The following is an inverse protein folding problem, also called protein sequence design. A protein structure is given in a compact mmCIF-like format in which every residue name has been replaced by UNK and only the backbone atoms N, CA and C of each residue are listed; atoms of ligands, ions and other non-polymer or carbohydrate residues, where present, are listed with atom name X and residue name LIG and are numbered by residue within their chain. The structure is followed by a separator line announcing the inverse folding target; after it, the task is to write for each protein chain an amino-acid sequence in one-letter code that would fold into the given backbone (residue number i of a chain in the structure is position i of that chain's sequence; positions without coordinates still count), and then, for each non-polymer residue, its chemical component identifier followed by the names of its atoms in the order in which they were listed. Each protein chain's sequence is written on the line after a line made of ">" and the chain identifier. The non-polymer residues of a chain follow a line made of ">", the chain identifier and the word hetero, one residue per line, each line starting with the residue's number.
data_IF_859699241323
#
_entry.id   IF_859699241323
#
_cell.length_a   1.000
_cell.length_b   1.000
_cell.length_c   1.000
_cell.angle_alpha   90.00
_cell.angle_beta   90.00
_cell.angle_gamma   90.00
#
_symmetry.space_group_name_H-M   'P 1'
#
loop_
_entity.id
_entity.type
_entity.pdbx_description
1 polymer ?
#
# COMPACT_ATOMS: atom_id res chain seq x y z
N UNK A 1 -21.16 -43.89 -18.86
CA UNK A 1 -19.88 -43.20 -19.46
C UNK A 1 -20.58 -41.86 -19.36
N UNK A 2 -21.69 -41.24 -19.40
CA UNK A 2 -21.93 -39.84 -19.79
C UNK A 2 -22.28 -39.14 -18.84
N UNK A 3 -22.95 -40.30 -17.74
CA UNK A 3 -22.75 -39.36 -16.39
C UNK A 3 -21.85 -38.77 -15.13
N UNK A 4 -21.05 -39.32 -15.61
CA UNK A 4 -19.71 -39.08 -14.68
C UNK A 4 -18.93 -37.77 -15.02
N UNK A 5 -18.84 -37.57 -16.41
CA UNK A 5 -18.33 -36.06 -16.98
C UNK A 5 -18.94 -35.15 -16.25
N UNK A 6 -19.85 -35.42 -16.00
CA UNK A 6 -21.14 -33.98 -15.37
C UNK A 6 -20.80 -33.66 -14.05
N UNK A 7 -20.23 -34.90 -12.95
CA UNK A 7 -20.08 -34.93 -11.44
C UNK A 7 -18.35 -34.13 -11.34
N UNK A 8 -17.35 -34.90 -12.52
CA UNK A 8 -15.90 -33.87 -12.55
C UNK A 8 -16.34 -32.09 -13.01
N UNK A 9 -17.01 -31.78 -13.93
CA UNK A 9 -17.24 -30.24 -14.12
C UNK A 9 -17.67 -29.44 -13.31
N UNK A 10 -18.97 -29.98 -11.57
CA UNK A 10 -19.19 -29.37 -11.09
C UNK A 10 -17.93 -28.84 -10.29
N UNK A 11 -17.09 -29.70 -10.28
CA UNK A 11 -15.86 -29.38 -9.03
C UNK A 11 -14.97 -28.52 -9.06
N UNK A 12 -14.78 -27.57 -10.08
CA UNK A 12 -13.83 -26.42 -10.80
C UNK A 12 -14.64 -25.08 -10.56
N UNK A 13 -15.66 -24.90 -9.45
CA UNK A 13 -16.38 -23.66 -9.09
C UNK A 13 -16.09 -22.84 -7.85
N UNK A 14 -15.55 -23.82 -7.10
CA UNK A 14 -14.96 -23.47 -5.71
C UNK A 14 -13.64 -22.72 -5.27
N UNK A 15 -13.13 -22.01 -5.94
CA UNK A 15 -11.82 -21.15 -5.86
C UNK A 15 -11.61 -20.12 -5.95
N UNK A 16 -12.77 -18.73 -5.18
CA UNK A 16 -12.69 -17.50 -4.76
C UNK A 16 -11.55 -17.89 -4.05
N UNK A 17 -10.16 -17.75 -4.11
CA UNK A 17 -9.21 -17.43 -3.01
C UNK A 17 -9.84 -15.84 -2.87
N UNK A 18 -10.17 -15.72 -1.06
CA UNK A 18 -10.19 -14.46 -0.52
C UNK A 18 -8.56 -13.60 -1.12
N UNK A 19 -8.95 -12.91 -1.42
CA UNK A 19 -8.18 -11.93 -1.74
C UNK A 19 -7.23 -11.19 -0.60
N UNK A 20 -6.22 -11.48 0.06
CA UNK A 20 -6.07 -10.32 1.21
C UNK A 20 -5.55 -9.47 0.75
N UNK A 21 -6.20 -7.97 1.46
CA UNK A 21 -5.92 -6.47 1.03
C UNK A 21 -4.85 -6.67 2.08
N UNK A 22 -3.69 -5.75 0.87
CA UNK A 22 -2.12 -5.33 1.87
C UNK A 22 -2.90 -4.20 2.27
N UNK A 23 -1.64 -3.62 3.29
CA UNK A 23 -1.92 -2.71 4.50
C UNK A 23 -1.60 -1.45 3.91
N UNK A 24 -1.01 -0.91 2.72
CA UNK A 24 -1.16 0.02 2.08
C UNK A 24 -2.49 0.51 1.18
N UNK A 25 -2.80 -0.91 1.22
CA UNK A 25 -4.25 -0.52 0.45
C UNK A 25 -5.51 0.21 1.02
N UNK A 26 -5.59 -0.26 2.45
CA UNK A 26 -6.35 -0.08 3.10
C UNK A 26 -6.28 1.19 3.98
N UNK A 27 -4.73 1.86 4.31
CA UNK A 27 -4.10 3.16 4.59
C UNK A 27 -4.42 3.71 3.35
N UNK A 28 -4.63 4.09 2.06
CA UNK A 28 -5.21 4.98 0.93
C UNK A 28 -6.40 4.92 1.03
N UNK A 29 -7.30 3.74 1.54
CA UNK A 29 -8.87 3.89 0.76
C UNK A 29 -9.31 3.81 1.97
N UNK A 30 -10.04 5.20 2.90
CA UNK A 30 -10.31 5.17 4.18
C UNK A 30 -11.86 4.82 4.34
N UNK A 31 -12.74 4.92 3.23
CA UNK A 31 -14.12 4.20 3.44
C UNK A 31 -14.27 2.69 2.79
N UNK A 32 -12.89 2.22 2.50
CA UNK A 32 -13.06 0.30 1.96
C UNK A 32 -12.58 0.01 3.30
N UNK A 33 -12.05 0.44 4.14
CA UNK A 33 -11.03 0.35 5.61
C UNK A 33 -12.20 0.77 6.75
N UNK A 34 -13.27 1.56 6.71
CA UNK A 34 -14.14 1.99 7.39
C UNK A 34 -15.45 0.47 7.45
N UNK A 35 -15.39 0.39 6.54
CA UNK A 35 -16.23 -0.88 5.91
C UNK A 35 -15.77 -2.14 6.81
N UNK A 36 -14.73 -2.53 6.25
CA UNK A 36 -14.26 -3.51 6.34
C UNK A 36 -13.73 -4.06 7.93
N UNK A 37 -13.29 -2.81 8.42
CA UNK A 37 -13.31 -2.98 10.11
C UNK A 37 -14.66 -3.46 10.53
N UNK A 38 -15.93 -3.15 10.33
CA UNK A 38 -16.97 -3.10 10.86
C UNK A 38 -17.34 -4.66 10.92
N UNK A 39 -17.24 -5.32 9.39
CA UNK A 39 -17.36 -6.51 8.99
C UNK A 39 -16.23 -7.00 9.79
N UNK A 40 -15.29 -6.85 10.35
CA UNK A 40 -14.67 -7.74 11.08
C UNK A 40 -14.85 -7.47 12.58
N UNK A 41 -15.76 -6.41 13.08
CA UNK A 41 -16.59 -6.78 14.19
C UNK A 41 -17.12 -7.21 14.70
N UNK A 42 -17.91 -7.59 12.96
CA UNK A 42 -19.04 -8.44 13.16
C UNK A 42 -19.20 -10.16 12.49
N UNK A 43 -17.80 -10.37 12.86
CA UNK A 43 -17.22 -11.44 12.49
C UNK A 43 -17.65 -11.98 11.26
N UNK A 44 -17.71 -11.99 9.80
CA UNK A 44 -18.20 -11.75 8.63
C UNK A 44 -16.76 -12.25 7.88
N UNK A 45 -15.55 -11.93 8.66
CA UNK A 45 -14.72 -12.27 7.93
C UNK A 45 -13.51 -12.86 8.62
N UNK A 46 -12.50 -13.96 7.76
CA UNK A 46 -11.54 -14.81 8.46
C UNK A 46 -10.54 -13.89 9.51
N UNK A 47 -10.14 -14.76 10.64
CA UNK A 47 -9.70 -14.15 11.55
C UNK A 47 -8.34 -13.29 11.25
N UNK A 48 -7.54 -13.82 10.49
CA UNK A 48 -6.33 -13.34 9.72
C UNK A 48 -6.12 -11.78 9.09
N UNK A 49 -7.26 -11.88 7.83
CA UNK A 49 -7.15 -10.86 7.27
C UNK A 49 -7.76 -9.30 8.58
N UNK A 50 -8.81 -9.88 9.63
CA UNK A 50 -9.19 -8.84 10.29
C UNK A 50 -7.90 -8.03 11.23
N UNK A 51 -6.92 -8.81 11.71
CA UNK A 51 -5.85 -8.38 12.56
C UNK A 51 -5.35 -7.39 11.16
N UNK A 52 -4.94 -7.90 10.25
CA UNK A 52 -4.21 -6.10 9.30
C UNK A 52 -5.15 -5.38 9.51
N UNK A 53 -6.52 -5.78 8.85
CA UNK A 53 -7.78 -4.32 8.82
C UNK A 53 -7.80 -3.79 10.13
N UNK A 54 -8.24 -4.48 11.41
CA UNK A 54 -8.00 -4.18 12.29
C UNK A 54 -6.85 -2.85 12.54
N UNK A 55 -5.53 -3.31 12.46
CA UNK A 55 -4.18 -2.55 12.44
C UNK A 55 -4.36 -1.26 11.99
N UNK A 56 -4.85 -1.56 10.48
CA UNK A 56 -4.43 -0.38 9.63
C UNK A 56 -5.73 0.73 10.01
N UNK A 57 -6.54 0.10 10.71
CA UNK A 57 -7.95 1.02 11.38
C UNK A 57 -7.22 1.69 12.50
N UNK A 58 -6.73 0.96 13.59
CA UNK A 58 -5.97 1.65 14.58
C UNK A 58 -4.60 3.33 14.14
N UNK A 59 -4.04 2.49 13.08
CA UNK A 59 -2.84 3.20 12.67
C UNK A 59 -3.70 4.47 11.55
N UNK A 60 -4.65 4.16 11.17
CA UNK A 60 -5.55 5.74 10.16
C UNK A 60 -6.28 6.79 10.95
N UNK A 61 -6.73 6.12 12.25
CA UNK A 61 -7.07 6.61 13.00
C UNK A 61 -6.23 7.42 13.95
N UNK A 62 -4.95 6.84 14.43
CA UNK A 62 -3.59 7.63 15.06
C UNK A 62 -3.20 8.96 14.23
N UNK A 63 -3.36 8.55 12.92
CA UNK A 63 -2.43 9.88 11.95
C UNK A 63 -3.52 10.49 11.53
N UNK A 64 -5.10 10.36 11.68
CA UNK A 64 -6.26 11.57 12.30
C UNK A 64 -6.04 12.45 13.15
N UNK A 65 -5.64 11.50 14.48
CA UNK A 65 -5.55 12.34 15.46
C UNK A 65 -4.33 13.34 15.79
N UNK A 66 -3.23 12.67 14.88
CA UNK A 66 -2.21 13.32 15.17
C UNK A 66 -2.27 14.80 13.97
N UNK A 67 -2.77 14.53 12.93
CA UNK A 67 -3.05 15.77 12.17
C UNK A 67 -4.08 16.98 12.52
N UNK A 68 -4.72 16.34 13.54
CA UNK A 68 -6.10 17.16 14.64
C UNK A 68 -5.75 18.01 15.63
N UNK A 69 -4.64 17.30 16.17
CA UNK A 69 -4.15 17.94 17.64
C UNK A 69 -2.95 19.06 16.93
N UNK A 70 -1.98 18.52 15.85
CA UNK A 70 -1.02 19.73 15.64
C UNK A 70 -0.82 19.94 13.90
N UNK A 71 -1.89 20.61 13.18
CA UNK A 71 -1.84 20.43 11.97
C UNK A 71 -0.62 21.23 11.30
N UNK A 72 -0.02 21.63 12.00
CA UNK A 72 1.13 22.81 11.45
C UNK A 72 2.27 21.67 11.23
N UNK A 73 2.19 21.06 12.34
CA UNK A 73 3.63 19.81 12.42
C UNK A 73 2.92 18.86 11.07
N UNK A 74 2.37 18.07 11.47
CA UNK A 74 1.46 17.38 10.40
C UNK A 74 1.74 18.03 9.21
N UNK A 75 1.78 18.65 8.68
CA UNK A 75 2.13 19.72 7.63
C UNK A 75 3.35 19.81 6.69
N UNK A 76 4.40 20.14 8.12
CA UNK A 76 5.43 19.79 8.19
C UNK A 76 6.22 18.55 7.77
N UNK A 77 5.37 17.52 8.05
CA UNK A 77 5.91 15.82 7.94
C UNK A 77 5.43 15.56 6.46
N UNK A 78 4.46 16.17 5.94
CA UNK A 78 4.04 15.91 4.49
C UNK A 78 5.00 16.84 3.41
N UNK A 79 5.81 17.71 4.01
CA UNK A 79 6.49 18.49 3.38
C UNK A 79 7.97 17.59 3.50
N UNK A 80 8.47 17.28 4.27
CA UNK A 80 9.40 16.45 4.18
C UNK A 80 9.17 15.08 3.69
N UNK A 81 8.45 14.13 3.51
CA UNK A 81 8.74 13.38 3.23
C UNK A 81 7.92 13.62 1.48
N UNK A 82 7.74 14.43 1.22
CA UNK A 82 7.39 14.71 -0.62
C UNK A 82 9.03 15.20 -1.06
N UNK A 83 9.84 15.90 0.07
CA UNK A 83 11.20 16.22 -0.55
C UNK A 83 11.98 14.61 -0.35
N UNK A 84 11.38 14.12 0.56
CA UNK A 84 12.76 12.69 0.06
C UNK A 84 12.09 11.86 -0.82
N UNK A 85 10.75 11.95 -1.23
CA UNK A 85 10.32 11.28 -2.14
C UNK A 85 10.85 11.52 -3.57
N UNK A 86 11.08 12.90 -3.75
CA UNK A 86 11.84 13.71 -5.18
C UNK A 86 13.04 13.18 -5.09
N UNK A 87 13.83 13.09 -3.44
CA UNK A 87 15.42 12.68 -3.62
C UNK A 87 15.49 11.24 -3.91
N UNK A 88 14.61 10.62 -3.71
CA UNK A 88 14.17 8.34 -3.46
C UNK A 88 13.99 8.78 -5.19
N UNK A 89 13.13 8.94 -5.76
CA UNK A 89 12.76 9.84 -7.59
C UNK A 89 14.16 9.84 -8.38
N UNK A 90 15.49 10.71 -7.80
CA UNK A 90 16.16 11.01 -8.28
C UNK A 90 17.16 9.96 -8.44
N UNK A 91 17.75 9.21 -7.39
CA UNK A 91 18.34 8.33 -6.93
C UNK A 91 17.55 6.94 -7.66
N UNK A 92 16.58 6.47 -7.91
CA UNK A 92 16.22 5.68 -8.89
C UNK A 92 16.23 5.57 -10.29
N UNK A 93 16.30 7.43 -10.82
CA UNK A 93 16.97 7.61 -11.98
C UNK A 93 17.94 7.35 -12.39
N UNK A 94 19.21 7.64 -11.25
CA UNK A 94 20.58 7.71 -11.58
C UNK A 94 20.78 6.24 -11.68
N UNK A 95 20.04 5.38 -10.78
CA UNK A 95 20.43 3.55 -10.93
C UNK A 95 19.92 3.11 -11.98
N UNK A 96 18.71 3.68 -12.97
CA UNK A 96 18.66 3.43 -14.38
C UNK A 96 19.15 3.95 -15.50
N UNK A 97 19.54 4.78 -14.81
CA UNK A 97 20.80 5.33 -15.91
C UNK A 97 22.10 4.79 -15.96
N UNK A 98 22.69 4.10 -14.68
CA UNK A 98 23.69 3.63 -14.29
C UNK A 98 23.97 2.26 -14.72
N UNK A 99 22.33 1.80 -14.65
CA UNK A 99 22.21 0.13 -15.86
C UNK A 99 22.32 -0.05 -16.63
N UNK A 100 21.58 1.66 -17.48
CA UNK A 100 21.48 1.17 -18.97
C UNK A 100 23.01 1.21 -19.61
N UNK A 101 23.79 2.36 -18.82
CA UNK A 101 24.94 2.90 -19.35
C UNK A 101 26.27 1.67 -18.93
N UNK A 102 26.14 0.83 -18.19
CA UNK A 102 26.25 -0.41 -18.22
C UNK A 102 27.07 -1.69 -18.93
N UNK A 103 27.36 -1.90 -19.39
CA UNK A 103 27.99 -3.09 -19.99
C UNK A 103 27.62 -4.45 -19.12
N UNK A 104 26.94 -5.45 -20.20
CA UNK A 104 26.54 -7.05 -19.59
C UNK A 104 27.72 -7.75 -18.43
N UNK A 105 28.79 -7.26 -19.32
CA UNK A 105 30.33 -8.35 -18.98
C UNK A 105 30.58 -7.37 -17.51
N UNK A 106 30.33 -6.05 -17.61
CA UNK A 106 31.28 -6.02 -15.94
C UNK A 106 30.80 -6.20 -14.54
N UNK A 107 31.90 -6.21 -13.78
CA UNK A 107 32.06 -6.67 -12.99
C UNK A 107 31.33 -5.93 -12.11
N UNK A 108 31.10 -5.02 -12.26
CA UNK A 108 30.00 -3.83 -11.80
C UNK A 108 28.77 -3.70 -11.41
N UNK A 109 28.12 -4.72 -12.43
CA UNK A 109 26.43 -5.25 -12.76
C UNK A 109 25.87 -5.69 -11.88
N UNK A 110 26.17 -6.35 -10.80
CA UNK A 110 25.48 -6.98 -9.54
C UNK A 110 25.24 -6.07 -8.62
N UNK A 111 26.76 -4.99 -8.46
CA UNK A 111 26.55 -4.00 -7.86
C UNK A 111 25.43 -2.95 -8.01
N UNK A 112 25.45 -2.64 -9.53
CA UNK A 112 24.40 -1.47 -10.01
C UNK A 112 23.13 -2.12 -10.04
N UNK A 113 22.94 -3.46 -10.14
CA UNK A 113 21.11 -4.09 -9.93
C UNK A 113 21.11 -3.98 -8.55
N UNK A 114 21.68 -4.38 -7.28
CA UNK A 114 21.27 -4.33 -5.98
C UNK A 114 21.11 -2.71 -5.63
N UNK A 115 21.87 -1.51 -6.37
CA UNK A 115 21.86 -0.50 -6.00
C UNK A 115 20.47 -0.16 -6.94
N UNK A 116 19.77 -0.68 -7.73
CA UNK A 116 18.73 -0.12 -8.69
C UNK A 116 17.34 -0.44 -7.46
N UNK A 117 17.62 -2.14 -7.41
CA UNK A 117 16.69 -2.51 -6.49
C UNK A 117 16.20 -2.02 -5.28
N UNK A 118 17.55 -1.36 -4.85
CA UNK A 118 17.32 -0.48 -3.22
C UNK A 118 16.76 0.56 -3.87
N UNK A 119 17.31 1.14 -4.65
CA UNK A 119 15.86 2.48 -5.56
C UNK A 119 14.49 2.33 -5.08
N UNK A 120 14.67 1.28 -6.05
CA UNK A 120 13.40 1.31 -6.44
C UNK A 120 12.38 0.35 -5.44
N UNK A 121 12.60 -0.09 -4.09
CA UNK A 121 12.00 -0.40 -2.92
C UNK A 121 11.98 1.30 -2.12
N UNK A 122 13.16 2.03 -1.57
CA UNK A 122 12.94 3.35 -1.13
C UNK A 122 11.95 4.23 -1.63
N UNK A 123 12.09 4.13 -3.45
CA UNK A 123 10.99 5.40 -4.05
C UNK A 123 9.65 4.65 -3.62
N UNK A 124 9.12 3.36 -4.11
CA UNK A 124 8.14 2.38 -3.30
C UNK A 124 7.52 3.07 -1.62
N UNK A 125 8.56 2.67 -1.23
CA UNK A 125 8.14 3.24 0.52
C UNK A 125 7.88 4.53 0.84
N UNK A 126 8.58 5.30 0.58
CA UNK A 126 7.94 6.84 0.69
C UNK A 126 7.48 7.17 0.11
N UNK A 127 7.22 6.78 -1.42
CA UNK A 127 5.72 7.49 -2.19
C UNK A 127 4.46 6.37 -1.53
N UNK A 128 4.38 5.37 -0.49
CA UNK A 128 3.26 4.47 -0.09
C UNK A 128 3.46 5.42 1.12
N UNK A 129 4.31 6.26 2.04
CA UNK A 129 4.53 7.01 3.03
C UNK A 129 3.19 8.21 2.43
N UNK A 130 3.78 9.02 1.57
CA UNK A 130 3.15 10.55 1.30
C UNK A 130 1.90 10.17 0.69
N UNK A 131 1.71 9.05 -0.03
CA UNK A 131 0.08 8.82 -0.12
C UNK A 131 -0.87 8.62 0.98
N UNK A 132 -0.13 7.90 1.92
CA UNK A 132 -1.01 7.99 3.36
C UNK A 132 -1.04 8.97 3.95
N UNK A 133 0.18 10.17 3.70
CA UNK A 133 -0.03 11.14 4.88
C UNK A 133 -1.44 12.33 4.00
N UNK A 134 -1.32 12.54 2.54
CA UNK A 134 -1.88 12.86 1.91
C UNK A 134 -3.26 12.69 1.76
N UNK A 135 -3.95 11.43 2.17
CA UNK A 135 -5.10 10.42 2.20
C UNK A 135 -5.63 10.81 3.15
N UNK A 136 -5.17 10.97 4.33
CA UNK A 136 -5.07 11.32 6.17
C UNK A 136 -5.89 13.09 6.21
N UNK A 137 -4.85 13.85 5.55
CA UNK A 137 -5.64 15.33 4.98
C UNK A 137 -6.75 15.28 3.66
N UNK A 138 -6.98 14.62 3.25
CA UNK A 138 -8.12 14.62 2.48
C UNK A 138 -9.39 13.95 3.26
N UNK A 139 -9.43 12.91 3.72
CA UNK A 139 -10.65 12.63 4.74
C UNK A 139 -11.07 14.11 5.34
N UNK A 140 -10.14 14.87 5.74
CA UNK A 140 -10.24 15.22 7.02
C UNK A 140 -11.06 17.08 6.39
N UNK A 141 -11.17 17.03 5.23
CA UNK A 141 -10.57 18.27 4.43
C UNK A 141 -11.95 18.01 3.77
N UNK A 142 -12.49 16.78 3.73
CA UNK A 142 -13.55 16.94 3.02
C UNK A 142 -14.82 15.83 3.85
N UNK A 143 -15.29 16.03 5.06
CA UNK A 143 -15.95 15.08 5.24
C UNK A 143 -17.45 14.80 5.29
N UNK A 144 -18.11 14.73 3.65
CA UNK A 144 -19.16 14.42 3.24
C UNK A 144 -19.10 13.93 2.10
N UNK A 145 -19.63 12.67 1.37
CA UNK A 145 -20.56 12.25 1.54
C UNK A 145 -21.22 11.07 1.94
N UNK A 146 -21.33 10.80 3.22
CA UNK A 146 -22.65 9.42 3.67
C UNK A 146 -23.95 9.33 2.43
N UNK A 147 -23.63 8.86 1.67
CA UNK A 147 -24.66 8.49 0.54
C UNK A 147 -24.65 6.57 1.05
#
# INVERSE_FOLDING_TARGET
>A
MIRIIFIVLLSVLMGCQAEDFPYSYLMTHPHFLQKQSAECQSQRITSKQCETILSAAVDFNQLLNEQEADPLQFGQRIMAAEVDWVNAKQELVQAKQALQSSDETSQNLARIKNQLEGAEKSYQEISQEVNILLTVVSVNNNPKSPD
#
